data_IF_076463372618
#
_entry.id   IF_076463372618
#
_cell.length_a   1.000
_cell.length_b   1.000
_cell.length_c   1.000
_cell.angle_alpha   90.00
_cell.angle_beta   90.00
_cell.angle_gamma   90.00
#
_symmetry.space_group_name_H-M   'P 1'
#
loop_
_entity.id
_entity.type
_entity.pdbx_description
1 polymer ?
#
# COMPACT_ATOMS: atom_id res chain seq x y z
N UNK A 1 19.94 2.50 33.17
CA UNK A 1 18.77 2.52 32.07
C UNK A 1 18.59 4.72 32.16
N UNK A 2 18.21 5.10 30.84
CA UNK A 2 18.24 6.44 30.48
C UNK A 2 16.93 6.46 29.64
N UNK A 3 16.33 7.54 29.34
CA UNK A 3 15.31 8.04 28.16
C UNK A 3 16.24 9.40 28.16
N UNK A 4 16.52 9.43 26.51
CA UNK A 4 17.49 10.42 25.91
C UNK A 4 16.87 10.98 24.49
N UNK A 5 17.24 12.39 23.91
CA UNK A 5 17.82 13.04 22.58
C UNK A 5 18.97 11.99 22.16
N UNK A 6 18.63 11.11 21.06
CA UNK A 6 19.82 10.86 20.47
C UNK A 6 19.91 11.25 18.81
N UNK A 7 21.14 10.54 18.56
CA UNK A 7 21.14 11.39 16.95
C UNK A 7 20.57 10.38 15.72
N UNK A 8 20.30 11.23 14.52
CA UNK A 8 19.57 10.29 13.78
C UNK A 8 20.31 9.33 13.29
N UNK A 9 21.60 9.54 13.48
CA UNK A 9 22.24 7.95 12.96
C UNK A 9 22.37 6.97 13.71
N UNK A 10 22.42 7.47 15.17
CA UNK A 10 21.91 6.45 16.34
C UNK A 10 20.76 5.50 16.18
N UNK A 11 19.42 6.89 16.12
CA UNK A 11 18.21 6.19 15.64
C UNK A 11 17.95 5.43 14.56
N UNK A 12 18.98 5.75 13.35
CA UNK A 12 19.14 4.87 12.36
C UNK A 12 19.11 3.16 12.75
N UNK A 13 20.18 3.11 13.12
CA UNK A 13 21.21 1.83 13.09
C UNK A 13 20.24 1.26 14.36
N UNK A 14 19.49 1.65 15.10
CA UNK A 14 18.71 0.91 16.29
C UNK A 14 17.38 0.27 15.17
N UNK A 15 16.65 1.57 14.52
CA UNK A 15 15.52 1.13 13.40
C UNK A 15 16.12 0.05 12.43
N UNK A 16 16.91 0.03 11.98
CA UNK A 16 17.24 -1.03 10.88
C UNK A 16 17.72 -2.43 11.53
N UNK A 17 17.31 -2.83 13.05
CA UNK A 17 17.79 -3.99 13.91
C UNK A 17 16.12 -4.19 14.12
N UNK A 18 15.28 -3.27 13.97
CA UNK A 18 13.73 -3.85 14.03
C UNK A 18 13.19 -4.24 12.73
N UNK A 19 12.60 -5.78 12.63
CA UNK A 19 12.05 -5.54 11.22
C UNK A 19 10.65 -5.04 11.36
N UNK A 20 9.93 -4.98 12.20
CA UNK A 20 8.33 -4.67 12.89
C UNK A 20 8.30 -3.18 12.95
N UNK A 21 8.81 -2.66 11.65
CA UNK A 21 8.81 -0.66 11.88
C UNK A 21 8.00 -0.15 10.79
N UNK A 22 6.95 0.76 11.05
CA UNK A 22 6.09 1.38 10.26
C UNK A 22 6.99 2.79 8.87
N UNK A 23 7.14 2.69 8.12
CA UNK A 23 7.70 3.75 7.29
C UNK A 23 7.63 5.21 7.87
N UNK A 24 6.68 5.48 8.69
CA UNK A 24 6.68 6.81 9.35
C UNK A 24 8.13 6.70 10.55
N UNK A 25 8.05 5.80 11.05
CA UNK A 25 9.70 5.71 11.48
C UNK A 25 11.03 6.00 11.07
N UNK A 26 11.08 6.65 9.70
CA UNK A 26 11.79 6.68 8.93
C UNK A 26 12.89 8.13 8.74
N UNK A 27 14.00 8.38 8.46
CA UNK A 27 14.88 9.36 8.09
C UNK A 27 13.96 9.84 7.24
N UNK A 28 13.46 9.19 5.98
CA UNK A 28 12.94 9.77 4.90
C UNK A 28 11.29 10.75 5.29
N UNK A 29 10.81 9.61 6.08
CA UNK A 29 9.49 10.51 6.39
C UNK A 29 9.87 11.62 7.45
N UNK A 30 11.04 11.62 8.38
CA UNK A 30 11.37 12.85 9.17
C UNK A 30 11.69 14.06 8.17
N UNK A 31 12.29 13.64 7.30
CA UNK A 31 12.84 14.60 6.12
C UNK A 31 11.33 15.90 5.44
N UNK A 32 10.62 14.50 5.34
CA UNK A 32 9.48 15.35 4.28
C UNK A 32 8.69 16.14 5.59
N UNK A 33 8.85 15.75 7.18
CA UNK A 33 8.08 16.38 8.13
C UNK A 33 8.94 17.59 8.19
N UNK A 34 10.00 17.82 8.34
CA UNK A 34 10.32 18.96 8.20
C UNK A 34 10.71 19.90 7.17
N UNK A 35 10.42 19.73 5.81
CA UNK A 35 9.88 20.41 4.78
C UNK A 35 8.60 20.85 4.79
N UNK A 36 8.07 20.04 5.60
CA UNK A 36 6.46 20.69 5.66
C UNK A 36 6.12 21.93 7.24
N UNK A 37 7.66 22.24 7.88
CA UNK A 37 7.32 23.13 8.72
C UNK A 37 7.70 22.34 10.30
N UNK A 38 7.28 20.91 10.37
CA UNK A 38 7.29 20.28 11.35
C UNK A 38 8.85 19.95 12.67
N UNK A 39 8.73 20.07 13.40
CA UNK A 39 10.27 20.04 14.05
C UNK A 39 10.13 18.80 14.65
N UNK A 40 11.47 18.10 14.43
CA UNK A 40 11.55 16.78 14.72
C UNK A 40 12.82 16.42 15.67
N UNK A 41 12.57 15.29 16.49
CA UNK A 41 13.21 15.17 17.81
C UNK A 41 13.56 13.56 17.81
N UNK A 42 14.68 12.80 17.44
CA UNK A 42 14.46 11.25 18.29
C UNK A 42 15.49 11.35 19.56
N UNK A 43 14.33 10.30 20.05
CA UNK A 43 14.29 10.02 21.26
C UNK A 43 14.47 8.64 21.48
N UNK A 44 15.33 8.03 22.67
CA UNK A 44 15.16 6.89 23.09
C UNK A 44 15.49 6.41 24.27
N UNK A 45 14.95 5.24 24.42
CA UNK A 45 15.37 4.34 25.47
C UNK A 45 16.48 3.63 26.06
N UNK A 46 17.64 3.67 26.83
CA UNK A 46 18.98 3.47 26.67
C UNK A 46 18.91 2.31 27.84
N UNK A 47 19.39 0.98 27.71
CA UNK A 47 20.09 0.46 28.58
C UNK A 47 21.78 0.03 28.31
N UNK A 48 22.27 0.99 29.50
CA UNK A 48 23.89 1.13 29.63
C UNK A 48 23.85 1.85 27.58
N UNK A 49 24.53 1.28 27.12
CA UNK A 49 24.88 2.09 25.64
C UNK A 49 23.84 1.48 24.00
N UNK A 50 23.05 0.25 24.80
CA UNK A 50 22.35 -0.01 23.99
C UNK A 50 20.61 0.49 24.02
N UNK A 51 20.03 0.81 22.83
CA UNK A 51 18.97 1.31 22.40
C UNK A 51 18.15 0.18 22.17
N UNK A 52 17.00 0.30 23.47
CA UNK A 52 15.52 -0.37 23.27
C UNK A 52 14.74 -0.04 22.72
N UNK A 53 14.31 0.77 23.19
CA UNK A 53 12.93 1.89 22.43
C UNK A 53 13.31 3.02 21.79
N UNK A 54 13.55 3.44 20.89
CA UNK A 54 13.02 4.67 19.97
C UNK A 54 11.77 5.28 19.19
N UNK A 55 11.71 6.66 19.20
CA UNK A 55 10.76 7.12 18.49
C UNK A 55 11.57 8.51 17.73
N UNK A 56 10.58 8.88 16.49
CA UNK A 56 10.63 10.13 15.78
C UNK A 56 9.39 10.91 16.27
N UNK A 57 9.81 11.74 17.09
CA UNK A 57 8.75 12.68 17.90
C UNK A 57 8.85 13.97 16.80
N UNK A 58 7.69 14.21 16.52
CA UNK A 58 7.46 15.59 15.70
C UNK A 58 6.43 16.30 16.22
N UNK A 59 6.72 17.81 16.37
CA UNK A 59 5.44 18.56 16.44
C UNK A 59 5.55 20.23 15.87
N UNK A 60 4.08 20.25 16.12
CA UNK A 60 3.97 21.71 15.73
C UNK A 60 3.03 22.43 16.64
N UNK A 61 3.52 23.50 15.99
CA UNK A 61 2.79 25.01 17.25
C UNK A 61 1.37 24.66 16.89
N UNK A 62 0.90 24.73 18.31
CA UNK A 62 -0.99 25.21 18.29
C UNK A 62 -0.89 26.39 18.78
N UNK A 63 -2.38 26.55 19.57
CA UNK A 63 -2.62 27.91 20.21
C UNK A 63 -2.41 27.82 21.80
N UNK A 64 -1.30 28.22 22.51
CA UNK A 64 -1.02 28.03 23.89
C UNK A 64 0.35 27.36 23.84
N UNK A 65 0.73 26.93 22.79
CA UNK A 65 1.95 25.70 23.17
C UNK A 65 2.19 25.11 21.81
N UNK A 66 2.58 23.66 22.01
CA UNK A 66 2.42 22.53 20.62
C UNK A 66 1.86 21.38 20.81
N UNK A 67 1.52 20.84 19.85
CA UNK A 67 1.31 18.91 19.84
C UNK A 67 2.66 18.38 19.41
N UNK A 68 2.97 17.42 20.28
CA UNK A 68 3.80 16.35 19.60
C UNK A 68 3.13 15.22 19.57
N UNK A 69 3.32 14.23 18.68
CA UNK A 69 3.16 13.54 18.19
C UNK A 69 3.85 11.88 17.65
N UNK A 70 4.05 10.74 18.15
CA UNK A 70 4.40 9.62 17.61
C UNK A 70 4.28 8.55 16.43
N UNK A 71 3.83 8.44 15.54
CA UNK A 71 2.67 7.90 14.61
C UNK A 71 3.84 7.00 13.92
N UNK A 72 2.62 5.66 14.22
CA UNK A 72 3.02 4.47 13.80
C UNK A 72 4.52 3.98 14.60
N UNK A 73 4.66 4.23 16.14
CA UNK A 73 5.72 4.48 16.72
C UNK A 73 5.60 3.90 18.35
N UNK A 74 6.47 3.65 18.86
CA UNK A 74 7.69 3.56 18.68
C UNK A 74 8.36 2.66 18.26
N UNK A 75 9.81 2.47 17.18
CA UNK A 75 9.92 1.48 17.09
C UNK A 75 10.66 0.32 18.53
N UNK A 76 10.73 -0.95 18.81
CA UNK A 76 10.83 -0.98 19.62
C UNK A 76 10.97 -3.24 19.63
N UNK A 77 12.05 -4.03 19.93
CA UNK A 77 12.05 -5.06 19.79
C UNK A 77 11.40 -6.24 20.90
N UNK A 78 11.32 -5.61 21.87
CA UNK A 78 10.62 -6.11 23.32
C UNK A 78 10.02 -4.61 24.47
N UNK A 79 8.64 -5.68 24.43
CA UNK A 79 7.61 -4.94 25.56
C UNK A 79 7.92 -4.02 26.68
N UNK A 80 9.34 -4.61 27.29
CA UNK A 80 9.93 -4.58 28.99
C UNK A 80 9.59 -3.51 28.98
N UNK A 81 10.04 -1.99 28.21
CA UNK A 81 10.69 -1.02 28.23
C UNK A 81 9.58 0.21 27.88
N UNK A 82 8.52 -0.34 27.17
CA UNK A 82 7.49 0.70 26.80
C UNK A 82 7.04 1.65 27.79
N UNK A 83 6.38 1.01 29.08
CA UNK A 83 5.82 1.94 30.07
C UNK A 83 6.71 2.96 30.37
N UNK A 84 8.36 2.57 30.86
CA UNK A 84 8.81 3.47 31.44
C UNK A 84 8.96 4.71 30.27
N UNK A 85 9.21 3.63 28.78
CA UNK A 85 9.47 4.61 27.91
C UNK A 85 8.31 6.03 27.65
N UNK A 86 7.26 5.27 28.03
CA UNK A 86 5.92 6.42 27.50
C UNK A 86 5.74 7.25 28.77
N UNK A 87 6.07 6.77 30.03
CA UNK A 87 6.17 8.07 31.27
C UNK A 87 7.52 8.85 30.83
N UNK A 88 8.04 8.38 30.76
CA UNK A 88 9.09 9.83 30.28
C UNK A 88 9.08 10.57 28.65
N UNK A 89 8.02 9.78 27.91
CA UNK A 89 8.02 10.46 26.94
C UNK A 89 7.47 11.55 27.23
N UNK A 90 6.10 11.60 28.18
CA UNK A 90 5.41 12.30 28.62
C UNK A 90 5.49 13.71 28.97
N UNK A 91 7.01 13.30 29.90
CA UNK A 91 7.58 14.71 30.88
C UNK A 91 8.64 15.11 29.94
N UNK A 92 8.89 14.55 29.35
CA UNK A 92 10.08 15.30 27.94
C UNK A 92 8.65 16.49 27.29
N UNK A 93 7.46 15.86 26.54
CA UNK A 93 6.74 16.68 25.89
C UNK A 93 5.93 17.67 26.83
N UNK A 94 6.00 17.03 27.96
CA UNK A 94 5.66 18.73 28.96
C UNK A 94 6.59 19.68 29.20
N UNK A 95 7.86 18.89 29.19
CA UNK A 95 9.06 19.95 29.71
C UNK A 95 9.32 21.05 28.30
N UNK A 96 8.80 20.59 26.94
CA UNK A 96 8.95 21.08 25.82
C UNK A 96 7.93 21.90 25.35
N UNK A 97 7.10 22.43 26.30
CA UNK A 97 5.90 22.87 26.24
C UNK A 97 4.45 22.46 26.06
N UNK A 98 4.72 21.03 25.68
CA UNK A 98 3.66 20.43 24.47
C UNK A 98 2.03 20.32 25.53
N UNK A 99 1.23 20.68 25.11
CA UNK A 99 -0.34 20.87 25.54
C UNK A 99 -0.69 19.55 25.71
N UNK A 100 -0.79 18.94 23.71
CA UNK A 100 -0.88 17.45 23.47
C UNK A 100 -0.12 16.88 23.21
N UNK A 101 0.09 15.64 23.64
CA UNK A 101 1.09 14.52 23.35
C UNK A 101 0.22 13.62 22.68
N UNK A 102 0.62 13.18 21.66
CA UNK A 102 -0.39 12.20 20.61
C UNK A 102 0.08 11.11 20.49
N UNK A 103 0.06 9.56 20.75
CA UNK A 103 0.75 8.47 20.52
C UNK A 103 -0.11 7.79 19.56
N UNK A 104 0.33 6.97 18.82
CA UNK A 104 -0.42 6.26 17.39
C UNK A 104 0.65 4.77 17.36
N UNK A 105 0.47 3.80 17.90
CA UNK A 105 1.37 2.43 18.28
C UNK A 105 1.49 2.05 16.93
N UNK A 106 2.58 1.43 16.33
CA UNK A 106 2.32 0.41 15.25
C UNK A 106 2.30 -1.29 15.69
N UNK A 107 1.88 -1.79 17.05
CA UNK A 107 1.88 -2.90 17.74
C UNK A 107 0.17 -3.90 16.81
N UNK A 108 0.53 -4.98 16.46
CA UNK A 108 -0.50 -5.79 16.25
C UNK A 108 -1.56 -5.99 17.34
N UNK A 109 -3.05 -4.90 17.15
CA UNK A 109 -4.27 -5.81 18.66
C UNK A 109 -4.06 -6.71 17.91
N UNK A 110 -4.89 -7.08 16.95
CA UNK A 110 -5.82 -8.32 16.63
C UNK A 110 -5.44 -9.00 14.88
N UNK A 111 -5.45 -10.11 15.16
CA UNK A 111 -5.06 -10.60 13.83
C UNK A 111 -6.54 -11.54 13.27
N UNK A 112 -7.29 -11.08 12.05
CA UNK A 112 -8.39 -11.98 11.23
C UNK A 112 -7.87 -12.46 10.14
N UNK A 113 -8.72 -13.62 9.80
CA UNK A 113 -8.73 -13.93 8.49
C UNK A 113 -9.33 -13.14 7.35
N UNK A 114 -8.99 -14.31 6.05
CA UNK A 114 -9.66 -13.30 5.15
C UNK A 114 -11.00 -13.41 5.22
N UNK A 115 -12.05 -13.44 6.08
CA UNK A 115 -13.45 -13.91 6.45
C UNK A 115 -13.89 -12.69 7.52
N UNK A 116 -12.88 -11.72 8.08
CA UNK A 116 -13.17 -11.11 8.99
C UNK A 116 -12.75 -12.21 10.22
N UNK A 117 -13.03 -13.16 10.63
CA UNK A 117 -13.26 -14.00 12.16
C UNK A 117 -11.40 -13.77 12.57
N UNK A 118 -11.67 -13.78 14.14
CA UNK A 118 -10.24 -13.48 14.27
C UNK A 118 -9.82 -14.52 14.52
N UNK A 119 -8.37 -14.33 14.35
CA UNK A 119 -7.15 -15.91 14.66
C UNK A 119 -6.53 -15.92 15.51
N UNK A 120 -6.81 -14.53 16.14
CA UNK A 120 -5.83 -13.92 17.55
C UNK A 120 -6.41 -13.96 18.41
N UNK A 121 -5.52 -13.66 20.03
CA UNK A 121 -6.09 -12.86 21.08
C UNK A 121 -6.16 -11.42 20.80
N UNK A 122 -7.03 -10.64 21.08
CA UNK A 122 -6.72 -9.37 21.67
C UNK A 122 -5.80 -8.96 22.55
N UNK A 123 -4.87 -7.82 21.92
CA UNK A 123 -3.31 -7.58 22.96
C UNK A 123 -3.85 -6.29 23.55
N UNK A 124 -4.81 -6.49 24.68
CA UNK A 124 -5.40 -5.49 25.22
C UNK A 124 -4.05 -4.75 26.20
N UNK A 125 -3.03 -5.46 26.34
CA UNK A 125 -1.66 -4.93 27.47
C UNK A 125 -1.05 -3.90 26.80
N UNK A 126 -1.10 -3.60 26.03
CA UNK A 126 -0.58 -2.15 25.45
C UNK A 126 -1.58 -1.21 25.71
N UNK A 127 -2.81 -1.15 25.64
CA UNK A 127 -3.60 0.07 26.15
C UNK A 127 -3.71 0.48 27.63
N UNK A 128 -3.78 -1.15 28.22
CA UNK A 128 -3.86 -0.71 29.33
C UNK A 128 -2.71 -0.02 30.09
N UNK A 129 -1.60 -0.28 30.01
CA UNK A 129 0.02 0.38 30.18
C UNK A 129 -0.52 1.93 29.83
N UNK A 130 -0.63 1.98 28.34
CA UNK A 130 -0.74 3.68 27.71
C UNK A 130 -1.92 4.19 29.07
N UNK A 131 -3.28 3.37 29.22
CA UNK A 131 -4.13 3.89 30.71
C UNK A 131 -4.03 4.54 31.49
N UNK A 132 -3.08 3.78 32.49
CA UNK A 132 -2.34 3.50 33.51
C UNK A 132 -1.23 4.70 33.73
N UNK A 133 -0.55 5.00 32.73
CA UNK A 133 0.13 5.87 32.77
C UNK A 133 -0.48 7.63 32.76
N UNK A 134 -2.16 7.63 32.32
CA UNK A 134 -2.91 8.71 32.39
C UNK A 134 -3.05 9.28 30.60
N UNK A 135 -3.11 8.53 29.72
CA UNK A 135 -3.33 8.52 28.42
C UNK A 135 -4.60 8.05 28.20
N UNK A 136 -5.13 9.00 27.58
CA UNK A 136 -6.85 8.80 26.61
C UNK A 136 -7.01 8.18 25.87
N UNK A 137 -7.60 6.99 25.75
CA UNK A 137 -8.04 5.70 24.59
C UNK A 137 -9.02 6.12 24.28
N UNK A 138 -9.28 6.42 22.42
CA UNK A 138 -10.07 6.72 21.56
C UNK A 138 -11.18 5.77 21.09
N UNK A 139 -10.55 4.43 21.13
CA UNK A 139 -11.06 3.37 21.08
C UNK A 139 -10.42 2.90 19.49
N UNK A 140 -10.56 1.62 19.38
CA UNK A 140 -10.05 1.27 17.95
C UNK A 140 -11.47 2.04 17.05
N UNK A 141 -10.93 3.14 16.18
CA UNK A 141 -11.80 3.33 14.60
C UNK A 141 -11.63 2.56 13.36
N UNK A 142 -12.84 2.62 12.58
CA UNK A 142 -12.39 2.08 11.36
C UNK A 142 -12.10 3.93 10.15
N UNK A 143 -11.77 3.14 8.91
CA UNK A 143 -11.56 4.77 7.87
C UNK A 143 -9.83 4.63 8.06
N UNK A 144 -9.68 6.49 8.59
CA UNK A 144 -8.38 7.42 8.70
C UNK A 144 -8.59 7.96 9.90
N UNK A 145 -8.99 7.52 10.70
CA UNK A 145 -9.21 8.27 12.39
C UNK A 145 -7.76 9.02 12.27
N UNK A 146 -7.70 10.25 12.43
CA UNK A 146 -6.18 11.25 12.50
C UNK A 146 -5.12 10.82 11.88
N UNK A 147 -5.72 10.47 9.99
CA UNK A 147 -5.28 10.54 9.02
C UNK A 147 -4.10 9.10 9.02
N UNK A 148 -4.45 8.05 9.57
CA UNK A 148 -4.00 6.57 9.60
C UNK A 148 -4.54 5.75 9.46
N UNK A 149 -4.86 4.47 9.17
CA UNK A 149 -5.47 3.51 9.08
C UNK A 149 -5.60 2.75 10.39
N UNK A 150 -6.22 2.18 11.45
CA UNK A 150 -6.19 1.42 11.99
C UNK A 150 -6.40 -0.05 11.55
N UNK A 151 -6.67 -0.61 10.43
CA UNK A 151 -6.76 -1.64 10.13
C UNK A 151 -6.08 -1.80 8.92
N UNK A 152 -5.61 -2.78 8.94
CA UNK A 152 -4.28 -2.81 7.56
C UNK A 152 -4.52 -4.31 6.99
N UNK A 153 -4.61 -4.50 5.66
CA UNK A 153 -4.46 -6.23 4.59
C UNK A 153 -3.16 -6.31 4.78
N UNK A 154 -2.81 -7.38 5.24
CA UNK A 154 -1.45 -8.25 5.21
C UNK A 154 -1.52 -9.09 4.68
N UNK A 155 0.34 -9.49 3.73
CA UNK A 155 0.05 -10.39 3.17
C UNK A 155 1.52 -10.89 3.08
N UNK A 156 2.10 -12.24 4.05
CA UNK A 156 3.47 -12.62 3.70
C UNK A 156 3.71 -12.91 2.63
N UNK A 157 5.07 -12.36 2.11
CA UNK A 157 5.78 -12.48 1.13
C UNK A 157 6.80 -14.01 0.91
N UNK A 158 7.51 -13.52 2.43
CA UNK A 158 8.90 -14.52 2.54
C UNK A 158 9.00 -16.01 2.09
N UNK A 159 9.87 -16.20 1.24
CA UNK A 159 9.63 -17.65 0.65
C UNK A 159 9.11 -17.97 -0.70
N UNK A 160 8.12 -16.75 -1.27
CA UNK A 160 7.40 -17.07 -2.22
C UNK A 160 7.92 -16.51 -3.56
N UNK A 161 8.46 -17.16 -4.14
CA UNK A 161 8.89 -16.79 -5.29
C UNK A 161 8.14 -16.09 -6.53
N UNK A 162 8.55 -14.89 -7.55
CA UNK A 162 7.91 -14.01 -8.12
C UNK A 162 6.91 -14.99 -9.23
N UNK A 163 7.68 -16.19 -10.05
CA UNK A 163 6.90 -17.07 -10.17
C UNK A 163 5.30 -17.78 -9.78
N UNK A 164 5.49 -18.02 -8.81
CA UNK A 164 4.43 -18.45 -7.68
C UNK A 164 3.54 -17.91 -7.46
N UNK A 165 4.09 -16.34 -7.35
CA UNK A 165 3.21 -14.93 -6.72
C UNK A 165 1.41 -15.66 -6.79
N UNK A 166 1.48 -15.54 -8.31
CA UNK A 166 0.15 -15.72 -8.55
C UNK A 166 -0.82 -17.05 -7.91
N UNK A 167 -0.15 -18.12 -7.95
CA UNK A 167 -0.45 -18.95 -6.64
C UNK A 167 -0.44 -18.87 -5.51
N UNK A 168 -0.37 -17.91 -4.58
CA UNK A 168 -0.62 -17.86 -3.39
C UNK A 168 -2.02 -16.82 -3.12
N UNK A 169 -2.52 -16.03 -4.41
CA UNK A 169 -3.70 -15.47 -4.45
C UNK A 169 -4.83 -16.44 -4.03
N UNK A 170 -5.84 -15.73 -3.97
CA UNK A 170 -7.25 -16.48 -3.36
C UNK A 170 -7.65 -17.01 -4.49
N UNK A 171 -8.59 -18.15 -4.46
CA UNK A 171 -9.51 -18.43 -5.42
C UNK A 171 -9.92 -17.57 -6.65
N UNK A 172 -10.33 -16.28 -5.82
CA UNK A 172 -11.74 -15.29 -6.41
C UNK A 172 -10.14 -14.44 -6.97
N UNK A 173 -8.87 -14.28 -6.85
CA UNK A 173 -7.93 -13.02 -7.19
C UNK A 173 -7.49 -13.80 -8.52
N UNK A 174 -7.47 -15.14 -8.45
CA UNK A 174 -5.91 -15.35 -9.56
C UNK A 174 -6.77 -15.28 -10.77
N UNK A 175 -8.35 -15.24 -11.15
CA UNK A 175 -8.95 -15.26 -12.32
C UNK A 175 -8.74 -13.69 -12.56
N UNK A 176 -9.00 -12.85 -11.50
CA UNK A 176 -9.07 -11.19 -11.83
C UNK A 176 -7.46 -10.82 -12.11
N UNK A 177 -6.74 -11.35 -11.86
CA UNK A 177 -5.38 -10.85 -12.18
C UNK A 177 -4.50 -11.76 -14.16
N UNK A 178 -5.18 -12.80 -14.08
CA UNK A 178 -5.27 -13.34 -15.29
C UNK A 178 -5.79 -12.12 -16.37
N UNK A 179 -7.09 -11.98 -16.24
CA UNK A 179 -8.37 -11.25 -16.89
C UNK A 179 -7.55 -9.84 -16.88
N UNK A 180 -6.54 -9.13 -16.00
CA UNK A 180 -6.40 -7.28 -15.97
C UNK A 180 -5.04 -7.86 -17.18
N UNK A 181 -4.19 -8.90 -16.98
CA UNK A 181 -3.15 -9.17 -17.99
C UNK A 181 -4.11 -9.40 -19.55
N UNK A 182 -5.20 -9.87 -19.85
CA UNK A 182 -5.24 -10.47 -21.22
C UNK A 182 -6.27 -8.71 -21.51
N UNK A 183 -6.49 -7.67 -21.04
CA UNK A 183 -6.61 -6.54 -20.94
C UNK A 183 -5.67 -5.77 -21.52
N UNK A 184 -3.93 -6.46 -21.75
CA UNK A 184 -3.14 -5.32 -21.87
C UNK A 184 -2.93 -4.19 -21.25
N UNK A 185 -3.69 -4.38 -19.67
CA UNK A 185 -3.44 -3.13 -18.70
C UNK A 185 -1.46 -3.07 -18.20
N UNK A 186 -1.06 -1.98 -18.61
CA UNK A 186 -0.02 -1.52 -18.28
C UNK A 186 0.60 -1.38 -16.81
N UNK A 187 1.45 -1.09 -16.53
CA UNK A 187 2.29 -0.81 -15.26
C UNK A 187 3.13 0.34 -15.11
N UNK A 188 2.94 1.71 -15.14
CA UNK A 188 4.28 2.20 -15.06
C UNK A 188 4.52 3.74 -13.84
N UNK A 189 5.74 3.41 -13.91
CA UNK A 189 6.49 4.32 -12.49
C UNK A 189 6.20 5.22 -13.10
N UNK A 190 5.74 6.59 -12.11
CA UNK A 190 5.55 8.14 -12.60
C UNK A 190 7.56 8.43 -11.62
N UNK A 191 7.29 9.61 -13.16
CA UNK A 191 8.71 10.25 -12.39
C UNK A 191 8.36 11.78 -11.36
N UNK A 192 8.99 12.42 -11.12
CA UNK A 192 8.56 13.84 -10.47
C UNK A 192 7.83 14.58 -11.17
N UNK A 193 8.32 14.70 -12.40
CA UNK A 193 7.27 15.54 -12.87
C UNK A 193 6.15 15.04 -13.71
N UNK A 194 6.13 14.03 -13.52
CA UNK A 194 4.68 13.32 -14.18
C UNK A 194 3.57 12.96 -12.84
N UNK A 195 4.21 13.70 -11.72
CA UNK A 195 3.28 13.39 -10.76
C UNK A 195 1.86 14.28 -10.59
N UNK A 196 1.71 15.23 -11.53
CA UNK A 196 0.73 15.59 -11.99
C UNK A 196 -0.77 14.63 -12.32
N UNK A 197 -0.20 13.68 -12.89
CA UNK A 197 -1.04 12.50 -13.18
C UNK A 197 -1.92 11.47 -12.07
N UNK A 198 -0.60 11.76 -11.06
CA UNK A 198 -0.97 10.81 -9.80
C UNK A 198 -2.10 11.81 -8.99
N UNK A 199 -2.03 13.19 -9.16
CA UNK A 199 -2.93 13.98 -8.36
C UNK A 199 -3.99 14.13 -9.16
N UNK A 200 -4.34 13.70 -10.16
CA UNK A 200 -5.69 13.85 -11.06
C UNK A 200 -6.43 12.67 -10.50
N UNK A 201 -5.82 11.28 -10.31
CA UNK A 201 -6.36 10.21 -10.26
C UNK A 201 -7.12 10.30 -8.69
N UNK A 202 -6.07 10.96 -7.53
CA UNK A 202 -6.14 11.18 -6.54
C UNK A 202 -7.60 11.91 -6.29
N UNK A 203 -7.09 13.40 -6.94
CA UNK A 203 -8.32 14.12 -7.04
C UNK A 203 -9.66 13.73 -7.10
N UNK A 204 -9.72 13.05 -8.24
CA UNK A 204 -11.00 12.30 -8.80
C UNK A 204 -11.56 11.42 -7.65
N UNK A 205 -10.69 10.95 -6.67
CA UNK A 205 -11.32 9.55 -5.46
C UNK A 205 -11.67 10.76 -4.71
N UNK A 206 -10.76 11.53 -4.00
CA UNK A 206 -11.27 12.23 -3.10
C UNK A 206 -12.85 13.05 -3.24
N UNK A 207 -12.83 13.50 -4.45
CA UNK A 207 -14.28 14.08 -5.22
C UNK A 207 -15.44 13.19 -4.69
N UNK A 208 -14.86 12.07 -5.16
CA UNK A 208 -16.24 10.75 -5.10
C UNK A 208 -16.50 10.19 -3.67
N UNK A 209 -15.21 10.72 -3.06
CA UNK A 209 -15.08 10.37 -1.56
C UNK A 209 -15.38 11.08 -0.42
N UNK A 210 -15.34 12.45 -0.70
CA UNK A 210 -16.28 13.68 -0.43
C UNK A 210 -14.63 13.57 1.09
N UNK A 211 -13.62 13.55 0.83
CA UNK A 211 -12.49 13.65 1.70
C UNK A 211 -11.27 14.86 1.11
N UNK A 212 -10.70 15.05 2.12
CA UNK A 212 -9.62 16.20 1.51
C UNK A 212 -7.86 15.19 1.00
N UNK A 213 -8.19 16.06 0.04
CA UNK A 213 -6.90 14.84 -0.76
C UNK A 213 -5.56 16.00 -0.52
N UNK A 214 -4.65 15.90 -0.55
CA UNK A 214 -3.15 16.05 -0.66
C UNK A 214 -2.84 17.05 -2.08
N UNK A 215 -2.19 18.24 -1.63
CA UNK A 215 -1.68 19.10 -2.69
C UNK A 215 -0.71 18.13 -3.91
N UNK A 216 -0.52 18.59 -4.77
CA UNK A 216 0.73 17.91 -6.11
C UNK A 216 1.89 18.28 -5.08
N UNK A 217 2.25 18.97 -4.59
CA UNK A 217 3.28 19.62 -3.33
C UNK A 217 3.67 18.48 -2.39
N UNK A 218 2.95 17.98 -1.90
CA UNK A 218 2.79 17.03 -1.06
C UNK A 218 3.59 15.70 -1.69
N UNK A 219 2.89 15.33 -3.08
CA UNK A 219 3.20 14.23 -3.57
C UNK A 219 4.54 14.14 -4.58
N UNK A 220 5.44 15.67 -4.46
CA UNK A 220 6.31 16.12 -5.36
C UNK A 220 7.37 15.82 -3.81
N UNK A 221 7.49 16.62 -2.56
CA UNK A 221 8.10 16.22 -1.43
C UNK A 221 8.09 15.28 -0.90
N UNK A 222 6.87 13.95 -0.95
CA UNK A 222 7.26 13.16 -0.72
C UNK A 222 8.06 12.08 -1.49
N UNK A 223 7.90 12.32 -3.03
CA UNK A 223 8.86 11.61 -3.76
C UNK A 223 10.68 11.88 -3.65
N UNK A 224 10.93 13.32 -3.27
CA UNK A 224 12.03 13.71 -3.09
C UNK A 224 12.50 13.40 -1.57
N UNK A 225 11.77 12.84 -0.61
CA UNK A 225 12.40 12.53 0.51
C UNK A 225 12.30 10.91 0.69
N UNK A 226 11.58 10.56 -0.51
CA UNK A 226 11.55 8.76 -0.11
C UNK A 226 12.86 8.17 -1.17
N UNK A 227 13.03 8.89 -2.41
CA UNK A 227 13.75 8.64 -3.39
C UNK A 227 13.32 7.21 -4.03
N UNK A 228 14.13 6.66 -3.89
CA UNK A 228 13.76 4.65 -4.08
C UNK A 228 13.34 3.87 -3.54
N UNK A 229 13.03 4.52 -2.48
CA UNK A 229 12.10 4.05 -1.27
C UNK A 229 10.81 4.38 -1.25
N UNK A 230 10.44 4.67 -2.46
CA UNK A 230 8.78 5.00 -2.82
C UNK A 230 8.56 5.07 -4.31
N UNK A 231 7.41 4.43 -4.35
CA UNK A 231 7.28 4.30 -6.00
C UNK A 231 5.90 5.14 -6.34
N UNK A 232 5.29 5.74 -7.19
CA UNK A 232 4.37 6.21 -7.41
C UNK A 232 4.01 5.90 -8.95
N UNK A 233 3.13 4.67 -9.00
CA UNK A 233 2.80 3.78 -10.02
C UNK A 233 1.12 4.39 -10.45
N UNK A 234 1.07 3.91 -11.67
CA UNK A 234 -0.27 3.80 -12.50
C UNK A 234 -0.31 2.79 -13.56
N UNK A 235 -1.72 2.53 -13.35
CA UNK A 235 -2.54 1.25 -14.48
C UNK A 235 -2.94 2.03 -15.53
N UNK A 236 -2.40 1.68 -16.37
CA UNK A 236 -2.93 2.67 -17.66
C UNK A 236 -3.85 1.31 -18.65
N UNK A 237 -4.28 1.45 -19.49
CA UNK A 237 -5.15 0.65 -20.69
C UNK A 237 -4.99 1.55 -22.15
N UNK A 238 -5.18 1.17 -22.75
CA UNK A 238 -4.51 1.37 -24.49
C UNK A 238 -6.22 0.67 -25.39
N UNK A 239 -7.16 1.13 -25.46
CA UNK A 239 -8.26 0.14 -26.08
C UNK A 239 -7.63 0.05 -27.86
N UNK A 240 -7.21 1.01 -28.36
CA UNK A 240 -6.34 0.09 -29.60
C UNK A 240 -5.79 -1.18 -29.36
N UNK A 241 -4.65 -0.81 -28.50
CA UNK A 241 -3.78 -1.98 -28.64
C UNK A 241 -4.62 -3.26 -27.83
N UNK A 242 -5.88 -3.04 -27.30
CA UNK A 242 -6.39 -4.18 -26.52
C UNK A 242 -7.34 -4.27 -27.77
N UNK A 243 -7.38 -4.05 -28.51
CA UNK A 243 -8.43 -4.06 -29.67
C UNK A 243 -7.15 -5.03 -31.24
N UNK A 244 -6.02 -4.59 -31.02
CA UNK A 244 -5.22 -4.93 -31.70
C UNK A 244 -5.06 -6.69 -31.22
N UNK A 245 -4.58 -6.61 -29.80
CA UNK A 245 -4.90 -8.19 -29.21
C UNK A 245 -5.89 -9.08 -29.42
N UNK A 246 -7.14 -7.87 -29.29
CA UNK A 246 -8.05 -9.20 -29.71
C UNK A 246 -8.59 -9.81 -31.10
N UNK A 247 -7.67 -8.56 -32.19
CA UNK A 247 -7.89 -9.51 -33.41
C UNK A 247 -6.47 -10.40 -33.72
N UNK A 248 -5.63 -10.12 -33.79
CA UNK A 248 -4.92 -11.14 -33.67
C UNK A 248 -4.41 -12.36 -32.67
N UNK A 249 -5.59 -12.38 -31.60
CA UNK A 249 -6.12 -13.94 -30.86
C UNK A 249 -7.22 -14.32 -31.55
N UNK A 250 -8.05 -14.01 -32.06
CA UNK A 250 -8.78 -14.46 -32.96
C UNK A 250 -8.63 -14.86 -34.18
N UNK A 251 -7.70 -14.55 -34.73
CA UNK A 251 -6.55 -14.70 -35.89
C UNK A 251 -6.23 -16.57 -36.07
N UNK A 252 -5.46 -16.07 -34.56
CA UNK A 252 -4.89 -17.64 -34.03
C UNK A 252 -5.86 -18.55 -33.56
N UNK A 253 -6.92 -18.52 -33.11
CA UNK A 253 -7.88 -18.95 -33.22
C UNK A 253 -9.16 -19.40 -34.01
N UNK A 254 -9.06 -18.76 -35.23
CA UNK A 254 -9.49 -18.65 -36.66
C UNK A 254 -8.29 -20.35 -37.11
N UNK A 255 -7.36 -19.81 -37.12
CA UNK A 255 -6.37 -20.70 -37.54
C UNK A 255 -6.57 -22.29 -37.17
N UNK A 256 -6.80 -22.48 -35.94
CA UNK A 256 -7.19 -23.74 -35.25
C UNK A 256 -7.88 -24.30 -35.81
N UNK A 257 -9.03 -23.21 -35.42
CA UNK A 257 -11.03 -24.13 -36.27
C UNK A 257 -10.85 -24.58 -37.38
N UNK A 258 -10.15 -23.90 -38.51
CA UNK A 258 -9.81 -23.88 -39.36
C UNK A 258 -9.16 -25.78 -39.73
N UNK A 259 -8.34 -25.59 -38.60
CA UNK A 259 -7.32 -27.21 -38.50
C UNK A 259 -8.20 -27.94 -38.23
N UNK A 260 -8.78 -28.06 -37.18
CA UNK A 260 -9.43 -28.74 -36.70
C UNK A 260 -10.95 -29.38 -37.50
N UNK A 261 -11.70 -28.44 -38.47
CA UNK A 261 -12.50 -28.92 -39.47
C UNK A 261 -12.00 -29.84 -40.71
N UNK A 262 -10.51 -29.54 -40.49
CA UNK A 262 -10.36 -30.58 -42.03
C UNK A 262 -9.98 -31.78 -41.22
N UNK A 263 -9.46 -31.64 -39.84
CA UNK A 263 -8.99 -33.01 -39.19
C UNK A 263 -10.77 -33.53 -39.06
N UNK A 264 -11.55 -33.44 -38.78
CA UNK A 264 -12.87 -33.78 -38.91
C UNK A 264 -13.86 -34.15 -40.07
N UNK A 265 -13.04 -33.22 -41.26
CA UNK A 265 -13.32 -34.38 -42.36
C UNK A 265 -12.86 -35.54 -42.72
N UNK A 266 -11.66 -35.68 -42.16
CA UNK A 266 -11.05 -37.07 -42.05
C UNK A 266 -11.65 -38.26 -41.51
N UNK A 267 -11.93 -37.64 -39.84
CA UNK A 267 -12.46 -38.72 -38.81
C UNK A 267 -13.74 -37.78 -38.75
N UNK A 268 -15.16 -37.87 -39.05
CA UNK A 268 -16.14 -37.24 -38.29
C UNK A 268 -17.00 -37.75 -37.20
N UNK A 269 -16.58 -38.63 -37.04
CA UNK A 269 -17.36 -39.02 -36.03
C UNK A 269 -16.24 -39.34 -34.40
N UNK A 270 -15.31 -38.44 -34.46
CA UNK A 270 -14.73 -37.96 -32.99
C UNK A 270 -15.29 -36.79 -32.55
N UNK A 271 -16.16 -37.80 -31.40
CA UNK A 271 -16.71 -36.80 -30.74
C UNK A 271 -15.88 -35.44 -29.74
N UNK A 272 -14.68 -36.03 -29.15
CA UNK A 272 -13.92 -34.95 -28.69
C UNK A 272 -13.73 -34.00 -29.97
N UNK A 273 -13.28 -33.66 -30.72
CA UNK A 273 -12.65 -32.63 -31.66
C UNK A 273 -14.19 -32.09 -32.27
N UNK A 274 -15.51 -32.74 -32.18
CA UNK A 274 -16.54 -32.01 -32.13
C UNK A 274 -16.58 -30.87 -31.02
N UNK A 275 -16.70 -31.75 -29.91
CA UNK A 275 -17.03 -30.63 -28.78
C UNK A 275 -16.00 -29.46 -28.93
N UNK A 276 -14.76 -30.03 -29.22
CA UNK A 276 -13.72 -28.83 -29.55
C UNK A 276 -13.74 -27.73 -30.22
N UNK A 277 -14.16 -28.53 -31.21
CA UNK A 277 -14.91 -27.35 -32.49
C UNK A 277 -16.07 -26.23 -32.31
N UNK A 278 -16.91 -26.92 -31.01
CA UNK A 278 -18.13 -25.75 -30.41
C UNK A 278 -17.41 -25.35 -29.73
N UNK A 279 -16.65 -25.88 -28.23
CA UNK A 279 -15.69 -24.08 -27.52
C UNK A 279 -15.11 -23.81 -28.26
N UNK A 280 -14.07 -23.54 -29.66
CA UNK A 280 -13.60 -22.76 -30.13
C UNK A 280 -14.29 -22.21 -30.88
N UNK A 281 -15.51 -21.96 -31.51
CA UNK A 281 -16.59 -21.20 -32.41
C UNK A 281 -17.12 -20.53 -31.25
N UNK A 282 -17.97 -21.11 -29.91
CA UNK A 282 -18.09 -20.21 -28.97
C UNK A 282 -17.42 -19.15 -28.63
N UNK A 283 -15.69 -19.45 -28.66
CA UNK A 283 -14.56 -18.44 -28.08
C UNK A 283 -14.53 -17.50 -29.69
N UNK A 284 -14.75 -17.91 -30.92
CA UNK A 284 -14.75 -16.87 -31.70
C UNK A 284 -15.49 -16.05 -31.49
N UNK A 285 -16.89 -16.01 -31.39
CA UNK A 285 -18.06 -15.59 -31.45
C UNK A 285 -17.68 -14.42 -29.91
N UNK A 286 -17.22 -14.80 -29.07
CA UNK A 286 -16.79 -14.02 -27.87
C UNK A 286 -15.92 -12.80 -28.30
N UNK A 287 -15.07 -12.85 -28.98
CA UNK A 287 -13.87 -12.40 -29.65
C UNK A 287 -14.73 -10.94 -30.47
N UNK A 288 -16.18 -11.23 -31.15
CA UNK A 288 -16.64 -10.22 -32.01
C UNK A 288 -16.98 -9.51 -31.29
N UNK A 289 -17.58 -9.77 -30.10
CA UNK A 289 -18.67 -9.40 -29.03
C UNK A 289 -17.51 -8.26 -28.42
N UNK A 290 -16.18 -8.67 -27.85
CA UNK A 290 -15.07 -7.88 -26.99
C UNK A 290 -14.69 -7.13 -28.14
N UNK A 291 -14.32 -7.00 -29.35
CA UNK A 291 -14.00 -5.94 -30.48
C UNK A 291 -15.08 -4.92 -31.03
N UNK A 292 -16.27 -5.19 -30.43
CA UNK A 292 -17.42 -4.02 -31.10
C UNK A 292 -17.28 -3.52 -29.81
N UNK A 293 -17.21 -3.78 -28.40
CA UNK A 293 -16.95 -3.33 -27.41
C UNK A 293 -15.65 -2.29 -27.63
N UNK A 294 -14.48 -2.51 -27.61
CA UNK A 294 -13.56 -2.14 -27.28
C UNK A 294 -13.38 -1.15 -29.11
N UNK A 295 -13.95 -1.13 -29.87
CA UNK A 295 -14.28 -0.06 -30.68
C UNK A 295 -15.45 1.16 -30.51
N UNK A 296 -16.08 1.21 -29.32
CA UNK A 296 -16.75 1.72 -28.76
C UNK A 296 -16.33 2.90 -27.82
N UNK A 297 -15.45 2.02 -26.92
CA UNK A 297 -14.26 2.26 -26.08
C UNK A 297 -13.26 3.69 -26.72
N UNK A 298 -12.91 2.86 -27.83
CA UNK A 298 -11.79 3.85 -28.71
C UNK A 298 -12.00 5.09 -29.25
N UNK A 299 -13.97 5.32 -29.56
CA UNK A 299 -14.42 6.03 -30.53
C UNK A 299 -14.87 7.33 -29.19
N UNK A 300 -15.38 6.69 -27.55
CA UNK A 300 -15.42 7.66 -26.39
C UNK A 300 -13.93 8.03 -26.05
N UNK A 301 -12.74 7.13 -25.88
CA UNK A 301 -11.65 7.91 -25.29
C UNK A 301 -10.58 8.20 -26.03
N UNK A 302 -10.60 7.60 -27.38
CA UNK A 302 -9.58 7.55 -28.15
C UNK A 302 -8.42 6.40 -28.18
N UNK A 303 -7.43 6.87 -29.06
CA UNK A 303 -6.31 6.25 -29.16
C UNK A 303 -4.70 5.87 -28.02
N UNK A 304 -5.26 7.04 -27.60
CA UNK A 304 -4.17 7.20 -26.27
C UNK A 304 -4.08 6.19 -24.75
N UNK A 305 -3.02 5.97 -24.11
CA UNK A 305 -3.14 5.04 -22.85
C UNK A 305 -4.24 6.68 -21.89
N UNK A 306 -5.15 5.40 -21.02
CA UNK A 306 -6.05 6.19 -20.07
C UNK A 306 -5.70 5.59 -19.11
N UNK A 307 -5.25 6.64 -17.95
CA UNK A 307 -4.73 6.03 -16.79
C UNK A 307 -6.40 5.46 -15.30
N UNK A 308 -6.50 4.19 -15.24
CA UNK A 308 -7.25 3.52 -14.38
C UNK A 308 -7.14 3.47 -13.00
N UNK A 309 -6.11 3.46 -12.76
CA UNK A 309 -5.93 3.50 -11.14
C UNK A 309 -4.40 4.25 -11.04
N UNK A 310 -4.10 4.57 -9.77
CA UNK A 310 -3.08 4.54 -9.08
C UNK A 310 -2.72 4.18 -7.79
N UNK A 311 -1.41 4.17 -7.27
CA UNK A 311 -1.09 3.57 -6.09
C UNK A 311 0.49 4.09 -5.39
N UNK A 312 0.44 4.21 -4.40
CA UNK A 312 1.71 4.50 -3.87
C UNK A 312 2.11 3.25 -2.90
N UNK A 313 3.47 2.78 -3.45
CA UNK A 313 4.12 1.68 -2.92
C UNK A 313 5.25 2.30 -2.06
N UNK A 314 5.59 2.12 -0.71
CA UNK A 314 6.78 2.39 -0.26
C UNK A 314 7.39 1.11 0.96
N UNK A 315 8.64 1.48 0.70
CA UNK A 315 9.77 -0.05 1.02
C UNK A 315 10.16 0.78 2.64
N UNK A 316 10.59 -0.21 3.57
CA UNK A 316 10.95 0.27 4.55
C UNK A 316 12.26 -0.76 4.57
N UNK A 317 13.75 -0.20 3.71
CA UNK A 317 14.65 -0.92 3.80
C UNK A 317 14.98 -2.02 5.06
N UNK A 318 15.03 -3.48 5.15
CA UNK A 318 15.59 -4.04 6.42
C UNK A 318 16.92 -4.17 6.52
#
# INVERSE_FOLDING_TARGET
MSFIQVTKEEFNTHAQQVSERSFMQTEEMAKLLEKRGFSISYVAWKEGNQIEVSAIVYSMPMTGGLRMEVNCGPIHSSVAHLSDFYQCLKDYAKANGALELVIKPYDTYQIFDSNGEPISSEQKQLISQLTDLGYSFDGLQTGYPGGEPDWHYVKELSGIEEKDLIKSFSKKGKPLVKKAKTFGIKLKKLKRDELSIFKEITSATSDRREYSDKSLDYYQDFYDAFGDNADFMVATLNFQDYFDHLESNQAKLRARIVKLQADLETNPKSEKKQNQLRELSSQFETFDVRKGEATAFIDKYGQEDIVLAGSLFVYTPQ
#
